data_IF_399624159942
#
_entry.id   IF_399624159942
#
_cell.length_a   1.000
_cell.length_b   1.000
_cell.length_c   1.000
_cell.angle_alpha   90.00
_cell.angle_beta   90.00
_cell.angle_gamma   90.00
#
_symmetry.space_group_name_H-M   'P 1'
#
loop_
_entity.id
_entity.type
_entity.pdbx_description
1 polymer ?
#
# COMPACT_ATOMS: atom_id res chain seq x y z
N UNK A 1 -6.71 -35.54 -0.14
CA UNK A 1 -5.84 -35.99 -1.51
C UNK A 1 -4.63 -35.20 -1.69
N UNK A 2 -3.77 -36.15 -1.03
CA UNK A 2 -1.88 -35.13 -1.40
C UNK A 2 -1.24 -35.69 -2.62
N UNK A 3 -1.12 -34.41 -2.68
CA UNK A 3 -0.93 -34.05 -4.02
C UNK A 3 0.80 -35.11 -4.68
N UNK A 4 0.46 -36.29 -5.03
CA UNK A 4 1.82 -37.32 -5.64
C UNK A 4 2.82 -36.66 -6.83
N UNK A 5 1.74 -35.41 -7.58
CA UNK A 5 2.08 -34.69 -8.55
C UNK A 5 3.51 -34.18 -8.90
N UNK A 6 3.80 -33.51 -7.48
CA UNK A 6 4.81 -32.32 -7.19
C UNK A 6 6.32 -33.39 -6.75
N UNK A 7 6.35 -34.08 -6.06
CA UNK A 7 7.50 -35.28 -5.54
C UNK A 7 7.97 -36.04 -7.30
N UNK A 8 7.23 -36.17 -8.22
CA UNK A 8 7.35 -37.13 -9.33
C UNK A 8 7.98 -36.33 -9.91
N UNK A 9 7.78 -34.46 -10.23
CA UNK A 9 8.45 -33.62 -10.79
C UNK A 9 9.98 -32.87 -10.76
N UNK A 10 10.05 -32.98 -9.10
CA UNK A 10 11.47 -32.79 -8.38
C UNK A 10 12.47 -34.29 -8.74
N UNK A 11 11.76 -35.00 -8.99
CA UNK A 11 13.06 -36.52 -9.05
C UNK A 11 12.83 -36.29 -10.80
N UNK A 12 12.40 -35.61 -11.70
CA UNK A 12 12.19 -36.15 -13.11
C UNK A 12 13.46 -34.71 -13.42
N UNK A 13 13.38 -33.56 -12.46
CA UNK A 13 14.01 -32.35 -13.04
C UNK A 13 15.41 -31.82 -12.62
N UNK A 14 15.66 -33.07 -12.13
CA UNK A 14 17.40 -32.73 -11.76
C UNK A 14 18.19 -33.46 -13.08
N UNK A 15 18.14 -32.19 -14.09
CA UNK A 15 19.11 -32.14 -15.24
C UNK A 15 20.40 -31.44 -14.15
N UNK A 16 20.94 -32.25 -14.51
CA UNK A 16 22.37 -32.04 -13.73
C UNK A 16 23.16 -30.75 -15.62
N UNK A 17 23.19 -29.95 -14.51
CA UNK A 17 24.66 -29.17 -15.92
C UNK A 17 25.83 -29.79 -15.87
N UNK A 18 25.94 -29.76 -16.43
CA UNK A 18 27.27 -30.66 -16.20
C UNK A 18 28.03 -29.70 -16.89
N UNK A 19 28.70 -28.94 -16.17
CA UNK A 19 30.10 -28.08 -16.04
C UNK A 19 31.23 -28.76 -17.38
N UNK A 20 31.61 -27.25 -18.31
CA UNK A 20 31.85 -27.56 -19.46
C UNK A 20 33.50 -28.99 -18.93
N UNK A 21 33.27 -29.89 -19.45
CA UNK A 21 34.40 -30.77 -19.12
C UNK A 21 36.22 -30.43 -19.47
N UNK A 22 36.35 -29.60 -18.55
CA UNK A 22 38.14 -29.46 -18.86
C UNK A 22 38.58 -30.40 -18.11
N UNK A 23 39.53 -31.15 -18.86
CA UNK A 23 40.31 -32.71 -18.29
C UNK A 23 41.61 -32.12 -18.45
N UNK A 24 42.14 -31.69 -17.14
CA UNK A 24 42.79 -30.66 -16.50
C UNK A 24 43.52 -30.88 -14.98
N UNK A 25 44.11 -32.42 -14.36
CA UNK A 25 44.66 -32.03 -13.30
C UNK A 25 44.06 -32.31 -11.54
N UNK A 26 44.15 -33.10 -11.06
CA UNK A 26 42.82 -33.38 -9.65
C UNK A 26 43.75 -31.94 -8.60
N UNK A 27 42.45 -31.43 -8.30
CA UNK A 27 42.48 -30.05 -7.05
C UNK A 27 42.41 -31.01 -6.17
N UNK A 28 43.92 -30.46 -5.41
CA UNK A 28 43.75 -31.23 -4.03
C UNK A 28 42.56 -31.18 -2.74
N UNK A 29 42.56 -31.99 -1.75
CA UNK A 29 41.09 -32.48 -0.87
C UNK A 29 41.43 -30.96 0.14
N UNK A 30 42.43 -30.49 0.37
CA UNK A 30 41.98 -29.15 0.59
C UNK A 30 41.67 -27.97 0.08
N UNK A 31 41.47 -27.69 -1.21
CA UNK A 31 40.43 -26.77 -1.81
C UNK A 31 39.17 -26.40 -1.49
N UNK A 32 38.24 -27.72 -1.07
CA UNK A 32 37.10 -27.82 -0.80
C UNK A 32 36.64 -27.69 0.33
N UNK A 33 37.48 -27.96 1.65
CA UNK A 33 37.30 -27.96 2.79
C UNK A 33 38.19 -26.51 3.39
N UNK A 34 38.30 -25.79 2.11
CA UNK A 34 38.83 -24.53 2.47
C UNK A 34 37.56 -23.77 2.28
N UNK A 35 36.78 -24.11 1.07
CA UNK A 35 35.61 -23.77 0.39
C UNK A 35 34.21 -23.45 1.81
N UNK A 36 34.18 -24.76 1.80
CA UNK A 36 33.36 -25.17 3.35
C UNK A 36 33.94 -24.10 4.20
N UNK A 37 34.76 -24.40 4.72
CA UNK A 37 35.37 -23.30 5.71
C UNK A 37 34.69 -22.19 5.64
N UNK A 38 35.47 -21.51 4.45
CA UNK A 38 34.98 -20.16 4.17
C UNK A 38 33.28 -19.81 4.27
N UNK A 39 32.36 -20.48 3.71
CA UNK A 39 30.99 -20.86 3.97
C UNK A 39 30.73 -20.64 4.98
N UNK A 40 30.85 -21.93 5.95
CA UNK A 40 30.33 -21.95 6.99
C UNK A 40 31.44 -20.52 8.18
N UNK A 41 32.12 -19.76 7.76
CA UNK A 41 32.38 -18.87 8.40
C UNK A 41 31.45 -17.56 7.79
N UNK A 42 31.18 -17.38 6.85
CA UNK A 42 30.83 -16.42 6.82
C UNK A 42 28.79 -16.75 7.18
N UNK A 43 28.52 -17.57 6.71
CA UNK A 43 27.31 -18.00 7.54
C UNK A 43 27.18 -17.72 9.36
N UNK A 44 27.87 -18.55 9.80
CA UNK A 44 28.19 -18.04 11.08
C UNK A 44 27.69 -16.06 11.39
N UNK A 45 29.03 -15.61 10.33
CA UNK A 45 29.33 -13.98 10.28
C UNK A 45 27.84 -13.77 10.48
N UNK A 46 26.85 -13.82 8.78
CA UNK A 46 25.62 -13.69 8.54
C UNK A 46 24.80 -13.91 9.88
N UNK A 47 24.85 -14.90 10.30
CA UNK A 47 23.90 -15.60 11.61
C UNK A 47 23.92 -14.89 12.92
N UNK A 48 24.93 -14.22 13.24
CA UNK A 48 25.77 -13.36 14.28
C UNK A 48 25.14 -12.14 14.11
N UNK A 49 24.99 -11.48 13.01
CA UNK A 49 24.05 -10.60 12.33
C UNK A 49 22.87 -10.68 12.69
N UNK A 50 22.46 -11.24 12.36
CA UNK A 50 21.02 -11.69 12.26
C UNK A 50 20.51 -11.84 13.26
N UNK A 51 20.63 -12.34 14.59
CA UNK A 51 20.58 -12.63 15.71
C UNK A 51 20.59 -11.46 16.64
N UNK A 52 21.11 -10.27 16.94
CA UNK A 52 21.39 -9.53 17.14
C UNK A 52 20.90 -7.81 17.01
N UNK A 53 19.55 -8.39 16.39
CA UNK A 53 18.77 -6.85 16.12
C UNK A 53 19.36 -6.37 14.81
N UNK A 54 20.33 -6.64 14.04
CA UNK A 54 20.81 -6.17 13.22
C UNK A 54 19.55 -5.86 11.59
N UNK A 55 18.82 -6.28 11.68
CA UNK A 55 17.51 -5.97 10.77
C UNK A 55 16.88 -5.02 10.69
N UNK A 56 16.85 -4.44 12.20
CA UNK A 56 16.52 -2.69 11.98
C UNK A 56 17.76 -1.57 11.46
N UNK A 57 18.52 -2.03 11.32
CA UNK A 57 19.82 -1.19 11.35
C UNK A 57 20.58 -1.98 9.98
N UNK A 58 19.57 -2.69 9.49
CA UNK A 58 19.86 -2.74 7.84
C UNK A 58 19.56 -1.86 6.81
N UNK A 59 20.77 -1.23 5.67
CA UNK A 59 21.02 -0.07 4.94
C UNK A 59 19.32 -0.47 4.24
N UNK A 60 19.27 -1.51 3.47
CA UNK A 60 17.86 -1.42 2.95
C UNK A 60 16.45 -1.20 3.57
N UNK A 61 16.16 -1.76 4.86
CA UNK A 61 15.26 -1.51 5.93
C UNK A 61 15.25 0.01 6.03
N UNK A 62 16.32 0.54 6.06
CA UNK A 62 16.14 2.13 7.13
C UNK A 62 16.18 2.78 5.54
N UNK A 63 16.63 2.70 4.34
CA UNK A 63 16.71 3.59 2.94
C UNK A 63 14.68 3.22 2.63
N UNK A 64 14.00 1.99 2.79
CA UNK A 64 12.79 2.38 2.91
C UNK A 64 11.58 2.95 3.71
N UNK A 65 12.56 2.94 4.82
CA UNK A 65 11.53 3.50 6.04
C UNK A 65 11.71 5.33 5.47
N UNK A 66 13.24 5.36 5.73
CA UNK A 66 13.39 7.29 5.30
C UNK A 66 12.53 7.39 4.02
N UNK A 67 12.21 6.56 2.70
CA UNK A 67 11.08 6.99 1.36
C UNK A 67 9.99 6.58 1.83
N UNK A 68 9.14 5.90 3.02
CA UNK A 68 7.73 5.84 3.18
C UNK A 68 7.40 6.92 3.98
N UNK A 69 8.75 7.31 5.32
CA UNK A 69 8.07 8.57 6.35
C UNK A 69 8.00 9.56 5.20
N UNK A 70 8.81 9.86 4.50
CA UNK A 70 8.82 11.10 3.21
C UNK A 70 7.56 11.21 2.99
N UNK A 71 6.81 10.28 2.07
CA UNK A 71 5.43 9.90 1.66
C UNK A 71 4.21 10.39 2.58
N UNK A 72 4.45 9.44 3.90
CA UNK A 72 3.53 9.69 4.94
C UNK A 72 3.57 10.86 5.71
N UNK A 73 4.75 11.61 5.75
CA UNK A 73 4.55 12.91 6.19
C UNK A 73 3.99 13.83 5.43
N UNK A 74 3.42 13.86 4.07
CA UNK A 74 3.42 14.64 3.04
C UNK A 74 1.58 13.52 2.91
N UNK A 75 1.07 12.71 3.82
CA UNK A 75 -0.25 12.34 3.86
C UNK A 75 -0.86 11.50 2.76
N UNK A 76 0.44 10.97 2.31
CA UNK A 76 0.31 9.54 1.14
C UNK A 76 0.14 8.16 1.88
N UNK A 77 -0.78 7.54 1.33
CA UNK A 77 -0.61 6.22 1.79
C UNK A 77 0.45 5.58 1.15
N UNK A 78 1.40 4.42 1.66
CA UNK A 78 2.57 3.38 0.86
C UNK A 78 1.72 2.02 0.61
N UNK A 79 2.10 1.48 0.21
CA UNK A 79 2.04 -0.12 -0.60
C UNK A 79 3.29 -0.45 -0.71
N UNK A 80 3.79 -1.15 0.16
CA UNK A 80 5.37 -2.30 0.26
C UNK A 80 5.16 -3.42 -0.14
N UNK A 81 5.55 -4.11 -0.75
CA UNK A 81 5.94 -5.45 -1.16
C UNK A 81 6.83 -6.18 -1.04
N UNK A 82 7.29 -7.31 -0.22
CA UNK A 82 8.36 -7.91 -0.40
C UNK A 82 8.37 -9.25 -0.36
N UNK A 83 9.40 -10.24 -0.59
CA UNK A 83 9.49 -11.90 -0.57
C UNK A 83 9.32 -12.42 1.05
N UNK A 84 10.20 -12.09 1.55
CA UNK A 84 10.95 -12.30 2.45
C UNK A 84 9.40 -12.07 4.19
N UNK A 85 9.25 -12.60 4.69
CA UNK A 85 8.00 -12.21 5.68
C UNK A 85 9.34 -11.54 6.84
N UNK A 86 10.37 -12.03 7.13
CA UNK A 86 10.84 -11.79 8.43
C UNK A 86 11.62 -10.38 8.22
N UNK A 87 11.79 -9.61 7.04
CA UNK A 87 12.06 -8.44 7.13
C UNK A 87 10.77 -7.82 6.48
N UNK A 88 10.11 -8.22 6.06
CA UNK A 88 8.65 -7.40 6.25
C UNK A 88 8.39 -7.06 7.45
N UNK A 89 8.09 -8.15 8.65
CA UNK A 89 8.00 -7.86 10.14
C UNK A 89 8.72 -6.62 10.78
N UNK A 90 10.17 -7.14 10.32
CA UNK A 90 11.14 -6.11 11.09
C UNK A 90 10.91 -4.44 10.33
N UNK A 91 10.67 -4.70 9.33
CA UNK A 91 9.83 -2.80 8.80
C UNK A 91 8.71 -2.48 9.39
N UNK A 92 7.59 -3.18 9.78
CA UNK A 92 6.74 -2.92 10.53
C UNK A 92 6.62 -2.68 11.27
N UNK A 93 7.91 -3.56 12.12
CA UNK A 93 7.90 -3.06 13.68
C UNK A 93 8.47 -2.11 13.76
N UNK A 94 9.29 -1.42 12.86
CA UNK A 94 10.14 -0.38 13.10
C UNK A 94 9.42 0.84 12.77
N UNK A 95 8.50 0.98 11.76
CA UNK A 95 8.10 2.08 10.96
C UNK A 95 6.53 2.33 12.53
N UNK A 96 5.83 1.28 12.90
CA UNK A 96 5.38 1.79 13.94
C UNK A 96 6.15 2.15 15.45
N UNK A 97 7.25 1.63 15.73
CA UNK A 97 8.26 2.10 16.85
C UNK A 97 8.69 3.13 16.59
N UNK A 98 9.07 3.92 15.28
CA UNK A 98 9.23 5.24 14.98
C UNK A 98 7.96 6.12 15.51
N UNK A 99 6.83 5.90 14.30
CA UNK A 99 5.65 6.58 14.67
C UNK A 99 5.29 6.78 15.97
N UNK A 100 5.25 5.97 16.63
CA UNK A 100 5.04 5.59 18.39
C UNK A 100 5.84 6.92 18.98
N UNK A 101 6.97 6.76 18.64
CA UNK A 101 7.90 7.70 19.44
C UNK A 101 7.94 9.12 18.79
N UNK A 102 7.69 9.13 17.86
CA UNK A 102 7.34 11.07 17.48
C UNK A 102 5.89 11.49 17.68
N UNK A 103 4.94 10.58 18.03
CA UNK A 103 3.44 10.79 18.37
C UNK A 103 3.83 11.36 19.75
N UNK A 104 4.42 10.63 20.69
CA UNK A 104 5.10 10.68 21.80
C UNK A 104 5.83 12.24 22.02
N UNK A 105 6.80 12.06 21.38
CA UNK A 105 7.55 14.01 21.64
C UNK A 105 6.90 15.13 20.74
N UNK A 106 5.90 14.87 19.97
CA UNK A 106 4.84 15.78 19.86
C UNK A 106 3.51 15.87 20.49
N UNK A 107 3.15 14.77 21.90
CA UNK A 107 1.87 15.05 22.29
C UNK A 107 0.72 14.27 21.67
N UNK A 108 1.07 14.12 20.34
CA UNK A 108 -0.07 13.22 19.55
C UNK A 108 -0.36 12.46 20.04
N UNK A 109 -2.16 11.53 19.65
CA UNK A 109 -2.33 10.38 21.13
C UNK A 109 -1.63 9.14 19.55
N UNK A 110 -1.60 7.69 20.56
CA UNK A 110 -1.29 6.70 20.30
C UNK A 110 -2.02 5.43 20.50
N UNK A 111 -2.54 4.27 19.73
CA UNK A 111 -3.70 3.76 20.11
C UNK A 111 -3.26 2.21 21.00
N UNK A 112 -2.49 2.52 21.86
CA UNK A 112 -1.65 1.68 22.27
C UNK A 112 -1.41 2.15 23.73
N UNK A 113 -1.38 1.15 24.87
CA UNK A 113 -1.19 2.03 26.32
C UNK A 113 0.15 1.34 26.50
N UNK A 114 0.57 0.52 26.37
CA UNK A 114 2.06 -0.23 26.28
C UNK A 114 2.69 -0.65 25.34
N UNK A 115 3.99 -0.88 25.09
CA UNK A 115 5.01 -1.45 24.45
C UNK A 115 4.72 -2.73 24.86
N UNK A 116 4.09 -3.94 23.70
CA UNK A 116 4.19 -5.28 23.64
C UNK A 116 5.71 -5.80 23.96
N UNK A 117 5.45 -6.07 25.53
CA UNK A 117 7.17 -7.36 26.13
C UNK A 117 6.52 -8.92 26.43
N UNK A 118 6.37 -9.25 25.43
CA UNK A 118 5.55 -10.91 24.94
C UNK A 118 7.00 -12.18 24.83
N UNK A 119 6.49 -13.30 25.42
CA UNK A 119 7.17 -14.34 24.17
C UNK A 119 6.99 -14.56 23.02
N UNK A 120 5.87 -14.20 22.34
CA UNK A 120 5.55 -14.74 20.54
C UNK A 120 5.28 -13.03 20.03
N UNK A 121 5.43 -11.98 21.06
CA UNK A 121 5.92 -10.55 20.28
C UNK A 121 6.44 -9.64 21.59
N UNK A 122 7.40 -9.40 21.09
CA UNK A 122 8.09 -8.16 21.76
C UNK A 122 8.68 -7.55 20.44
N UNK A 123 7.84 -6.04 20.75
CA UNK A 123 8.23 -4.43 20.17
C UNK A 123 9.50 -3.86 20.73
N UNK A 124 10.08 -3.88 21.67
CA UNK A 124 10.93 -3.28 21.91
C UNK A 124 12.20 -3.45 21.59
N UNK A 125 13.18 -4.09 20.67
CA UNK A 125 14.24 -4.78 19.75
C UNK A 125 13.70 -3.45 18.90
N UNK A 126 12.72 -3.25 18.31
CA UNK A 126 11.90 -1.87 17.30
C UNK A 126 11.92 -1.01 18.12
N UNK A 127 11.52 -0.74 19.06
CA UNK A 127 11.60 0.67 19.89
C UNK A 127 12.99 1.12 20.42
N UNK A 128 13.85 0.27 20.74
CA UNK A 128 15.59 0.74 21.09
C UNK A 128 15.78 0.78 19.59
N UNK A 129 16.06 0.54 18.50
CA UNK A 129 16.69 0.82 17.55
C UNK A 129 16.25 2.01 17.02
N UNK A 130 14.62 2.00 16.71
CA UNK A 130 13.98 3.09 16.16
C UNK A 130 14.25 4.50 17.37
N UNK A 131 14.87 4.00 18.76
CA UNK A 131 15.38 5.56 19.55
C UNK A 131 16.48 5.55 19.45
N UNK A 132 17.44 5.13 19.00
CA UNK A 132 18.56 5.37 18.73
C UNK A 132 18.80 5.96 17.53
N UNK A 133 17.97 5.67 16.11
CA UNK A 133 17.86 6.08 14.91
C UNK A 133 17.25 7.58 15.14
N UNK A 134 16.28 8.06 15.61
CA UNK A 134 15.51 9.27 16.08
C UNK A 134 16.69 10.26 16.51
N UNK A 135 17.14 9.92 17.36
CA UNK A 135 18.17 10.61 18.70
C UNK A 135 17.04 11.39 19.40
N UNK A 136 15.82 10.04 19.76
CA UNK A 136 15.16 10.45 20.74
C UNK A 136 14.93 11.15 22.21
N UNK A 137 14.60 12.53 22.39
CA UNK A 137 14.79 13.04 23.90
C UNK A 137 14.50 12.25 25.07
N UNK A 138 13.42 11.81 24.59
CA UNK A 138 12.16 11.09 25.73
C UNK A 138 13.49 10.16 26.47
N UNK A 139 13.07 9.62 27.99
CA UNK A 139 13.56 8.60 28.63
C UNK A 139 12.98 7.36 28.18
N UNK A 140 13.66 6.28 27.73
CA UNK A 140 13.07 4.88 27.42
C UNK A 140 12.40 4.92 28.56
N UNK A 141 12.39 5.02 30.07
CA UNK A 141 11.37 4.49 31.43
C UNK A 141 10.24 5.25 31.46
N UNK A 142 9.69 6.15 30.59
CA UNK A 142 8.42 7.03 30.80
C UNK A 142 7.81 6.53 29.84
N UNK A 143 8.56 6.12 28.48
CA UNK A 143 7.58 5.44 27.29
C UNK A 143 6.25 5.11 27.87
N UNK A 144 6.13 4.24 28.60
CA UNK A 144 4.71 3.14 29.04
C UNK A 144 4.17 4.28 29.60
N UNK A 145 4.32 4.75 30.63
CA UNK A 145 3.44 5.99 31.64
C UNK A 145 2.97 6.83 30.78
N UNK A 146 3.35 7.71 29.58
CA UNK A 146 3.50 8.55 28.20
C UNK A 146 2.19 7.86 27.73
N UNK A 147 2.12 6.57 26.87
CA UNK A 147 1.44 5.85 26.57
C UNK A 147 0.21 5.67 27.50
N UNK A 148 0.01 5.25 28.42
CA UNK A 148 -1.25 4.71 29.09
C UNK A 148 -1.46 6.30 30.01
N UNK A 149 -0.98 7.31 30.28
CA UNK A 149 -1.74 8.49 29.66
C UNK A 149 -2.29 9.14 28.26
N UNK A 150 -1.92 9.40 27.72
CA UNK A 150 -2.47 9.63 26.51
C UNK A 150 -3.42 8.52 25.52
N UNK A 151 -3.68 7.20 26.04
CA UNK A 151 -4.20 6.05 25.58
C UNK A 151 -5.84 6.38 26.56
N UNK A 152 -5.53 6.68 28.20
CA UNK A 152 -6.77 6.83 28.63
C UNK A 152 -6.97 8.44 28.34
N UNK A 153 -6.63 9.31 27.79
CA UNK A 153 -7.37 10.34 27.48
C UNK A 153 -7.66 10.55 26.51
N UNK A 154 -7.62 9.22 25.40
CA UNK A 154 -8.52 8.97 24.00
C UNK A 154 -9.46 8.48 24.74
N UNK A 155 -9.76 7.79 25.38
CA UNK A 155 -10.47 6.84 25.89
C UNK A 155 -11.78 7.83 26.11
N UNK A 156 -11.17 8.43 27.33
CA UNK A 156 -11.84 9.27 27.52
C UNK A 156 -13.01 10.46 26.43
N UNK A 157 -11.88 10.94 26.03
CA UNK A 157 -12.35 11.73 24.64
C UNK A 157 -13.24 11.26 23.82
N UNK A 158 -13.19 9.99 23.57
CA UNK A 158 -14.14 9.09 22.32
C UNK A 158 -15.31 8.65 23.38
N UNK A 159 -15.42 8.91 24.20
CA UNK A 159 -16.79 8.43 25.33
C UNK A 159 -17.39 9.44 25.31
N UNK A 160 -16.76 10.77 25.43
CA UNK A 160 -17.20 12.00 25.57
C UNK A 160 -18.38 12.81 24.23
N UNK A 161 -17.03 11.87 23.44
CA UNK A 161 -17.80 12.13 21.92
C UNK A 161 -18.99 11.38 21.37
N UNK A 162 -18.88 10.05 21.39
CA UNK A 162 -20.16 9.20 21.54
C UNK A 162 -21.22 9.75 22.53
N UNK A 163 -21.14 10.33 23.47
CA UNK A 163 -21.96 10.09 24.23
C UNK A 163 -23.13 11.65 23.47
N UNK A 164 -22.58 12.42 23.14
CA UNK A 164 -22.94 13.20 22.64
C UNK A 164 -22.64 13.67 20.81
N UNK A 165 -22.28 12.51 20.32
CA UNK A 165 -22.04 12.44 19.13
C UNK A 165 -23.17 13.26 17.90
N UNK A 166 -24.49 12.67 18.56
CA UNK A 166 -26.09 13.20 17.78
C UNK A 166 -26.09 14.83 18.10
N UNK A 167 -25.80 15.30 19.17
CA UNK A 167 -26.14 16.57 19.43
C UNK A 167 -25.31 17.71 18.88
N UNK A 168 -23.86 17.33 18.83
CA UNK A 168 -22.45 18.31 18.37
C UNK A 168 -22.62 18.01 16.98
N UNK A 169 -23.27 17.24 16.12
CA UNK A 169 -23.61 17.37 14.91
C UNK A 169 -24.63 18.40 14.14
N UNK A 170 -26.17 18.27 15.04
CA UNK A 170 -26.98 18.60 15.32
C UNK A 170 -26.66 20.03 15.30
N UNK A 171 -26.05 20.35 16.39
CA UNK A 171 -25.63 21.82 16.56
C UNK A 171 -24.69 22.52 15.27
N UNK A 172 -23.63 21.33 14.68
CA UNK A 172 -23.12 22.14 13.55
C UNK A 172 -23.51 22.11 12.39
N UNK A 173 -24.41 21.80 12.17
CA UNK A 173 -25.52 21.66 10.74
C UNK A 173 -26.01 22.93 10.50
N UNK A 174 -26.37 23.73 10.95
CA UNK A 174 -26.55 25.18 10.39
C UNK A 174 -27.12 25.12 9.44
N UNK A 175 -27.17 25.55 8.27
CA UNK A 175 -27.53 25.24 6.82
C UNK A 175 -27.44 24.67 6.01
N UNK A 176 -27.21 23.55 6.62
CA UNK A 176 -26.90 22.35 5.73
C UNK A 176 -27.72 21.73 4.88
N UNK A 177 -27.59 20.73 4.49
CA UNK A 177 -28.84 20.25 3.26
C UNK A 177 -29.81 19.39 3.82
N UNK A 178 -31.11 20.08 3.62
CA UNK A 178 -32.29 19.39 4.13
C UNK A 178 -32.11 17.58 4.38
N UNK A 179 -31.26 16.95 3.29
CA UNK A 179 -31.12 15.51 3.11
C UNK A 179 -30.36 15.09 4.49
N UNK A 180 -29.35 15.98 4.93
CA UNK A 180 -28.20 15.75 5.95
C UNK A 180 -28.87 15.24 7.05
N UNK A 181 -29.92 16.50 7.49
CA UNK A 181 -30.87 16.31 8.36
C UNK A 181 -32.09 15.26 8.55
N UNK A 182 -32.68 15.07 6.84
CA UNK A 182 -33.34 13.50 7.25
C UNK A 182 -32.63 12.28 7.82
N UNK A 183 -31.22 12.26 7.35
CA UNK A 183 -30.20 11.01 7.35
C UNK A 183 -30.07 10.79 8.90
N UNK A 184 -29.77 12.04 9.31
CA UNK A 184 -29.29 12.50 10.58
C UNK A 184 -30.64 11.79 11.91
N UNK A 185 -31.71 12.47 11.28
CA UNK A 185 -32.73 11.98 11.91
C UNK A 185 -33.11 10.42 12.03
N UNK A 186 -32.86 10.00 10.65
CA UNK A 186 -32.90 8.63 10.73
C UNK A 186 -31.88 7.82 11.67
N UNK A 187 -30.82 8.16 11.27
CA UNK A 187 -29.53 7.85 12.14
C UNK A 187 -30.17 7.58 13.76
N UNK A 188 -30.34 8.90 14.25
CA UNK A 188 -31.03 9.15 15.48
C UNK A 188 -32.18 8.03 15.73
N UNK A 189 -32.92 7.54 15.60
CA UNK A 189 -34.12 7.16 15.19
C UNK A 189 -33.70 5.33 15.77
N UNK A 190 -32.91 5.13 14.71
CA UNK A 190 -32.37 3.70 14.95
C UNK A 190 -31.49 3.47 15.48
N UNK A 191 -30.52 4.34 16.28
CA UNK A 191 -29.01 4.62 17.21
C UNK A 191 -29.18 3.44 18.46
N UNK A 192 -28.40 2.60 17.82
CA UNK A 192 -27.80 1.96 19.43
C UNK A 192 -26.65 2.40 19.49
N UNK A 193 -26.43 1.55 20.89
CA UNK A 193 -25.13 2.37 21.60
C UNK A 193 -23.99 1.68 20.73
N UNK A 194 -24.09 0.51 19.69
CA UNK A 194 -23.03 0.35 18.90
C UNK A 194 -22.98 1.51 17.81
N UNK A 195 -24.09 1.86 17.09
CA UNK A 195 -23.72 2.88 16.25
C UNK A 195 -23.70 3.88 16.80
N UNK A 196 -23.78 4.79 17.61
CA UNK A 196 -23.17 5.70 18.22
C UNK A 196 -21.66 5.65 18.41
N UNK A 197 -20.86 4.34 18.75
CA UNK A 197 -19.59 4.37 18.79
C UNK A 197 -18.43 4.19 17.23
N UNK A 198 -19.68 3.85 16.55
CA UNK A 198 -19.02 4.12 14.81
C UNK A 198 -19.19 4.89 14.50
N UNK A 199 -20.03 5.80 14.96
CA UNK A 199 -20.27 7.49 13.92
C UNK A 199 -18.97 8.14 14.70
N UNK A 200 -19.14 7.87 16.36
CA UNK A 200 -18.00 8.41 16.97
C UNK A 200 -16.59 8.30 16.52
N UNK A 201 -16.49 6.87 15.93
CA UNK A 201 -15.14 6.15 15.91
C UNK A 201 -14.52 6.91 14.42
N UNK A 202 -15.59 6.61 13.10
CA UNK A 202 -15.76 7.86 12.06
C UNK A 202 -14.89 8.93 11.82
N UNK A 203 -16.06 9.90 12.62
CA UNK A 203 -15.64 11.08 12.91
C UNK A 203 -14.12 11.54 13.87
N UNK A 204 -13.96 10.72 14.86
CA UNK A 204 -12.47 10.69 15.10
C UNK A 204 -11.30 10.24 14.46
N UNK A 205 -11.95 9.39 12.93
CA UNK A 205 -10.76 8.82 11.90
C UNK A 205 -10.60 10.58 11.04
N UNK A 206 -11.90 11.09 10.83
CA UNK A 206 -11.73 11.72 9.63
C UNK A 206 -11.18 13.27 10.07
N UNK A 207 -11.52 13.68 11.42
CA UNK A 207 -10.81 14.75 12.18
C UNK A 207 -9.33 14.74 12.41
N UNK A 208 -8.61 13.80 12.52
CA UNK A 208 -7.20 13.87 13.12
C UNK A 208 -6.97 14.34 14.11
N UNK A 209 -8.09 15.12 15.05
CA UNK A 209 -7.95 16.15 15.62
C UNK A 209 -7.15 15.86 17.13
N UNK A 210 -5.81 16.25 17.56
CA UNK A 210 -5.45 16.27 18.78
C UNK A 210 -6.51 17.15 19.94
N UNK A 211 -7.23 17.52 19.68
CA UNK A 211 -8.20 18.69 20.58
C UNK A 211 -9.49 18.31 19.96
N UNK A 212 -10.57 18.38 21.12
CA UNK A 212 -11.91 18.07 20.83
C UNK A 212 -12.24 19.10 19.66
N UNK A 213 -13.05 18.89 18.57
CA UNK A 213 -13.84 19.20 17.17
C UNK A 213 -14.65 20.25 17.64
N UNK A 214 -14.77 21.39 17.21
CA UNK A 214 -15.75 21.71 17.16
C UNK A 214 -17.25 21.14 16.47
N UNK A 215 -18.34 21.58 16.95
CA UNK A 215 -19.63 21.63 16.37
C UNK A 215 -19.76 21.49 14.99
N UNK A 216 -19.17 22.42 14.43
CA UNK A 216 -18.99 22.74 13.13
C UNK A 216 -18.05 21.77 12.30
N UNK A 217 -16.95 21.20 12.66
CA UNK A 217 -16.14 20.12 12.39
C UNK A 217 -16.77 18.84 12.49
N UNK A 218 -17.70 18.70 13.30
CA UNK A 218 -18.33 17.31 13.58
C UNK A 218 -19.30 16.99 12.19
N UNK A 219 -20.04 18.19 12.12
CA UNK A 219 -20.98 18.52 10.87
C UNK A 219 -20.32 17.91 9.71
N UNK A 220 -18.96 18.86 9.30
CA UNK A 220 -18.90 18.54 8.34
C UNK A 220 -17.75 17.18 7.94
N UNK A 221 -17.50 16.59 9.12
CA UNK A 221 -16.94 15.65 9.06
C UNK A 221 -18.23 14.45 8.86
N UNK A 222 -19.08 14.57 9.37
CA UNK A 222 -20.62 13.96 9.27
C UNK A 222 -21.18 13.68 7.85
N UNK A 223 -21.24 14.79 7.20
CA UNK A 223 -21.22 15.41 5.71
C UNK A 223 -20.48 14.47 4.91
N UNK A 224 -19.11 14.32 4.92
CA UNK A 224 -17.98 13.75 4.42
C UNK A 224 -18.28 12.42 4.48
N UNK A 225 -18.41 11.78 5.50
CA UNK A 225 -18.69 10.48 5.76
C UNK A 225 -19.74 10.01 4.99
N UNK A 226 -20.69 10.46 5.15
CA UNK A 226 -22.21 10.24 4.07
C UNK A 226 -21.85 9.88 2.75
N UNK A 227 -21.11 11.23 2.41
CA UNK A 227 -20.75 11.27 1.02
C UNK A 227 -19.80 10.02 0.82
N UNK A 228 -18.61 10.00 0.90
CA UNK A 228 -17.85 8.83 0.62
C UNK A 228 -18.70 7.35 1.53
N UNK A 229 -19.50 7.36 1.96
CA UNK A 229 -20.40 5.82 1.73
C UNK A 229 -21.41 5.59 0.89
N UNK A 230 -21.82 6.93 0.15
CA UNK A 230 -22.82 6.76 -0.66
C UNK A 230 -21.66 6.66 -2.45
N UNK A 231 -20.92 7.05 -2.08
CA UNK A 231 -19.97 6.90 -3.89
C UNK A 231 -19.61 5.79 -3.88
N UNK A 232 -19.57 4.46 -2.88
CA UNK A 232 -19.29 3.33 -2.96
C UNK A 232 -20.32 2.37 -3.32
N UNK A 233 -21.63 2.90 -3.36
CA UNK A 233 -22.45 2.16 -3.48
C UNK A 233 -23.26 2.08 -4.94
N UNK A 234 -23.10 2.56 -5.77
CA UNK A 234 -22.95 2.94 -7.11
C UNK A 234 -24.57 2.68 -7.60
N UNK A 235 -25.32 3.33 -7.12
CA UNK A 235 -27.04 3.94 -7.20
C UNK A 235 -27.32 5.48 -7.54
N UNK A 236 -27.18 5.41 -8.63
CA UNK A 236 -27.76 6.75 -9.25
C UNK A 236 -27.66 8.16 -8.36
N UNK A 237 -26.45 8.59 -8.96
CA UNK A 237 -26.20 9.74 -8.63
C UNK A 237 -27.00 11.10 -9.40
N UNK A 238 -28.32 10.74 -9.90
CA UNK A 238 -29.43 11.51 -10.54
C UNK A 238 -30.76 11.82 -9.38
N UNK A 239 -30.29 11.75 -8.11
CA UNK A 239 -31.54 11.89 -7.74
C UNK A 239 -31.08 13.63 -6.43
N UNK A 240 -31.64 14.30 -7.18
CA UNK A 240 -31.60 16.15 -6.52
C UNK A 240 -32.74 15.72 -6.13
N UNK A 241 -33.60 15.20 -5.52
CA UNK A 241 -35.17 15.01 -4.78
C UNK A 241 -34.90 15.50 -3.77
N UNK A 242 -35.54 16.10 -2.59
CA UNK A 242 -35.59 16.41 -1.30
C UNK A 242 -35.94 14.49 -0.93
N UNK A 243 -35.34 13.50 0.07
CA UNK A 243 -35.33 12.51 0.28
C UNK A 243 -36.58 12.90 0.99
N UNK A 244 -37.86 11.59 1.37
CA UNK A 244 -38.56 11.30 2.09
C UNK A 244 -37.93 10.80 3.57
N UNK A 245 -39.20 10.54 4.64
CA UNK A 245 -38.63 9.99 5.28
C UNK A 245 -38.17 8.42 5.63
N UNK A 246 -39.20 7.71 4.77
CA UNK A 246 -38.78 6.39 4.11
C UNK A 246 -37.61 6.15 3.42
N UNK A 247 -37.62 7.20 2.27
CA UNK A 247 -36.17 6.77 1.60
C UNK A 247 -34.60 6.78 2.87
N UNK A 248 -35.07 8.05 3.31
CA UNK A 248 -33.63 8.25 4.32
C UNK A 248 -33.65 7.25 5.24
N UNK A 249 -34.54 6.58 5.68
CA UNK A 249 -34.26 5.14 6.38
C UNK A 249 -34.48 4.01 5.96
N UNK A 250 -34.09 3.98 4.42
CA UNK A 250 -33.62 2.78 3.55
C UNK A 250 -32.12 2.85 2.93
N UNK A 251 -32.27 4.58 2.96
CA UNK A 251 -30.38 5.08 2.74
C UNK A 251 -29.90 4.29 4.09
N UNK A 252 -30.58 5.15 5.24
CA UNK A 252 -29.23 5.21 6.48
C UNK A 252 -28.93 3.83 6.73
N UNK A 253 -30.31 2.83 6.38
CA UNK A 253 -30.19 1.40 6.85
C UNK A 253 -28.84 0.45 6.15
N UNK A 254 -28.37 0.79 4.69
CA UNK A 254 -27.52 0.53 3.73
C UNK A 254 -26.68 0.82 4.27
N UNK A 255 -26.17 2.46 4.50
CA UNK A 255 -24.80 3.29 4.90
C UNK A 255 -24.70 3.03 6.57
N UNK A 256 -25.78 2.29 7.52
CA UNK A 256 -25.63 1.71 8.54
C UNK A 256 -24.79 -0.05 8.49
N UNK A 257 -24.93 -0.57 7.62
CA UNK A 257 -24.51 -1.63 7.42
C UNK A 257 -23.12 -1.52 7.03
N UNK A 258 -23.03 -0.51 5.85
CA UNK A 258 -21.52 -0.23 5.12
C UNK A 258 -20.88 0.43 6.50
N UNK A 259 -21.05 1.41 7.18
CA UNK A 259 -20.38 1.92 8.67
C UNK A 259 -19.87 0.75 9.13
N UNK A 260 -20.74 -0.40 10.30
CA UNK A 260 -20.63 -1.50 10.15
C UNK A 260 -19.62 -2.25 9.98
N UNK A 261 -19.17 -2.55 8.71
CA UNK A 261 -18.15 -3.10 7.75
C UNK A 261 -17.10 -2.04 7.82
N UNK A 262 -17.16 -1.16 7.87
CA UNK A 262 -15.77 -0.03 7.44
C UNK A 262 -14.95 0.24 8.94
N UNK A 263 -15.77 0.50 10.03
CA UNK A 263 -15.74 0.94 11.33
C UNK A 263 -15.60 0.07 12.48
N UNK A 264 -16.19 -0.75 12.28
CA UNK A 264 -16.44 -2.03 13.19
C UNK A 264 -15.16 -2.19 13.76
N UNK A 265 -13.93 -2.53 12.81
CA UNK A 265 -12.69 -2.88 13.64
C UNK A 265 -11.85 -1.87 14.53
N UNK A 266 -11.22 -2.26 15.17
CA UNK A 266 -10.66 -1.01 16.08
C UNK A 266 -9.42 -0.61 15.14
N UNK A 267 -9.04 0.94 15.59
CA UNK A 267 -8.00 1.62 14.94
C UNK A 267 -6.74 0.42 14.31
N UNK A 268 -6.38 0.53 13.44
CA UNK A 268 -4.70 0.13 12.88
C UNK A 268 -3.87 0.71 13.30
N UNK A 269 -2.46 -0.13 13.43
CA UNK A 269 -1.20 1.03 13.97
C UNK A 269 -0.84 1.88 12.69
N UNK A 270 0.07 2.93 12.27
CA UNK A 270 0.58 3.42 11.18
C UNK A 270 0.98 2.11 10.46
N UNK A 271 1.43 1.50 10.56
CA UNK A 271 2.05 0.06 9.56
C UNK A 271 1.38 -1.25 10.06
N UNK A 272 0.89 -2.24 8.85
CA UNK A 272 0.26 -3.02 8.81
C UNK A 272 0.83 -4.09 7.93
N UNK A 273 1.08 -5.09 8.32
CA UNK A 273 1.67 -6.74 7.18
C UNK A 273 0.63 -7.58 7.23
N UNK A 274 0.72 -8.10 5.94
CA UNK A 274 -0.51 -8.82 5.39
C UNK A 274 0.37 -10.00 4.71
N UNK A 275 0.44 -11.07 5.25
CA UNK A 275 1.47 -12.37 4.94
C UNK A 275 0.48 -13.43 4.67
N UNK A 276 1.11 -14.43 4.12
CA UNK A 276 -0.05 -15.63 3.80
C UNK A 276 -1.13 -16.62 4.83
N UNK A 277 -0.65 -16.37 6.15
CA UNK A 277 -1.37 -16.55 7.27
C UNK A 277 -2.68 -15.62 7.82
N UNK A 278 -2.68 -14.34 7.05
CA UNK A 278 -3.39 -13.64 7.33
C UNK A 278 -5.01 -14.02 7.29
N UNK A 279 -5.82 -14.30 8.13
CA UNK A 279 -7.10 -14.37 7.92
C UNK A 279 -7.74 -13.41 6.82
N UNK A 280 -8.26 -13.92 5.26
CA UNK A 280 -9.56 -13.48 4.66
C UNK A 280 -10.31 -12.40 5.27
N UNK A 281 -11.00 -12.44 6.78
CA UNK A 281 -11.77 -11.35 6.93
C UNK A 281 -11.10 -9.94 7.03
N UNK A 282 -9.54 -10.35 8.24
CA UNK A 282 -8.64 -9.42 8.13
C UNK A 282 -7.81 -8.86 6.90
N UNK A 283 -8.16 -9.33 5.93
CA UNK A 283 -7.45 -9.08 4.71
C UNK A 283 -8.60 -8.00 4.33
N UNK A 284 -9.52 -8.04 4.25
CA UNK A 284 -10.70 -7.00 3.81
C UNK A 284 -11.25 -6.15 4.44
N UNK A 285 -10.87 -5.83 5.86
CA UNK A 285 -11.10 -4.94 6.57
C UNK A 285 -9.44 -4.18 6.30
N UNK A 286 -8.60 -4.77 6.38
CA UNK A 286 -7.31 -3.67 6.55
C UNK A 286 -7.20 -2.98 4.52
N UNK A 287 -8.01 -3.73 3.40
CA UNK A 287 -7.86 -3.34 2.20
C UNK A 287 -9.14 -2.13 2.56
N UNK A 288 -10.35 -1.77 2.76
CA UNK A 288 -11.36 -1.25 2.81
C UNK A 288 -10.62 0.35 3.98
N UNK A 289 -10.06 -0.21 4.84
CA UNK A 289 -9.52 1.28 6.24
C UNK A 289 -7.88 1.64 5.17
N UNK A 290 -7.12 0.72 4.41
CA UNK A 290 -6.25 1.52 3.67
C UNK A 290 -6.66 2.29 2.32
N UNK A 291 -8.09 1.92 1.96
CA UNK A 291 -8.59 2.58 0.83
C UNK A 291 -9.23 4.34 1.22
N UNK A 292 -8.91 4.49 2.90
CA UNK A 292 -9.85 5.88 3.10
C UNK A 292 -8.41 6.66 3.08
N UNK A 293 -8.24 7.64 2.90
CA UNK A 293 -7.11 8.81 2.93
C UNK A 293 -6.34 9.24 3.99
N UNK A 294 -7.81 9.36 5.19
CA UNK A 294 -7.42 9.65 6.70
C UNK A 294 -7.26 8.70 7.49
N UNK A 295 -7.94 7.24 7.36
CA UNK A 295 -7.51 6.12 8.41
C UNK A 295 -6.34 5.68 7.97
N UNK A 296 -6.03 4.77 9.10
CA UNK A 296 -4.81 4.04 9.28
C UNK A 296 -5.38 2.59 9.04
N UNK A 297 -4.35 1.85 8.51
CA UNK A 297 -3.09 2.05 8.35
C UNK A 297 -2.38 2.91 7.21
N UNK A 298 -1.65 3.50 7.41
CA UNK A 298 -0.84 4.81 6.59
C UNK A 298 0.27 3.87 5.47
N UNK A 299 0.60 2.72 6.19
CA UNK A 299 1.65 1.80 5.07
C UNK A 299 0.95 0.69 5.58
N UNK A 300 0.91 0.03 4.46
CA UNK A 300 0.45 -1.30 4.38
C UNK A 300 1.65 -2.41 3.45
N UNK A 301 2.25 -3.52 4.31
CA UNK A 301 3.39 -3.99 3.78
C UNK A 301 2.74 -5.36 3.15
N UNK A 302 2.91 -5.65 2.48
CA UNK A 302 1.84 -7.07 2.15
C UNK A 302 3.24 -7.80 1.34
N UNK A 303 3.52 -9.52 1.78
CA UNK A 303 4.14 -10.52 0.84
C UNK A 303 3.63 -10.23 -0.26
N UNK A 304 4.66 -10.64 -1.27
CA UNK A 304 4.34 -10.81 -2.47
C UNK A 304 3.58 -11.51 -3.27
N UNK A 305 3.10 -12.78 -2.07
CA UNK A 305 2.08 -13.68 -2.70
C UNK A 305 0.91 -13.86 -2.14
N UNK A 306 1.00 -12.70 -1.25
CA UNK A 306 -0.69 -12.32 -0.48
C UNK A 306 -1.21 -10.97 -1.54
N UNK A 307 0.21 -10.55 -2.15
CA UNK A 307 -0.50 -9.46 -3.06
C UNK A 307 -1.14 -9.96 -4.73
N UNK A 308 -0.60 -11.25 -4.93
CA UNK A 308 -1.28 -11.47 -5.86
C UNK A 308 -3.15 -11.99 -5.60
N UNK A 309 -3.58 -11.91 -4.66
CA UNK A 309 -5.19 -11.65 -4.24
C UNK A 309 -5.24 -10.44 -4.56
N UNK A 310 -6.64 -10.73 -4.96
CA UNK A 310 -7.22 -9.69 -5.93
C UNK A 310 -8.03 -8.71 -5.14
N UNK A 311 -6.91 -7.76 -4.17
CA UNK A 311 -7.44 -6.88 -3.09
C UNK A 311 -7.26 -5.60 -4.34
N UNK A 312 -7.91 -4.85 -3.51
CA UNK A 312 -8.17 -3.16 -4.36
C UNK A 312 -7.66 -2.22 -3.53
N UNK A 313 -6.26 -1.64 -3.86
CA UNK A 313 -5.93 -0.74 -2.92
C UNK A 313 -5.44 0.73 -3.62
N UNK A 314 -6.41 1.40 -4.43
CA UNK A 314 -6.13 2.30 -5.89
C UNK A 314 -6.19 3.33 -4.97
N UNK A 315 -7.74 3.22 -4.58
CA UNK A 315 -8.74 4.43 -4.17
C UNK A 315 -7.62 5.72 -3.13
N UNK A 316 -6.47 5.41 -2.12
CA UNK A 316 -5.90 6.67 -1.49
C UNK A 316 -4.28 6.21 -1.57
N UNK A 317 -3.71 5.62 -2.36
CA UNK A 317 -2.39 4.97 -2.50
C UNK A 317 -2.34 5.17 -4.01
N UNK A 318 -0.78 5.73 -4.14
CA UNK A 318 -0.36 5.82 -5.37
C UNK A 318 1.25 5.53 -5.23
N UNK A 319 1.51 5.42 -4.50
CA UNK A 319 3.00 5.09 -3.63
C UNK A 319 3.41 3.80 -3.56
N UNK A 320 4.17 2.93 -4.52
CA UNK A 320 4.40 1.65 -4.16
C UNK A 320 5.76 1.46 -4.15
N UNK A 321 6.16 0.54 -2.68
CA UNK A 321 8.09 0.34 -2.56
C UNK A 321 8.69 -1.02 -2.94
N UNK A 322 8.55 -1.37 -3.69
CA UNK A 322 9.64 -2.49 -3.94
C UNK A 322 10.58 -3.29 -3.16
N UNK A 323 10.31 -3.81 -1.90
CA UNK A 323 11.22 -3.85 -0.87
C UNK A 323 12.42 -4.93 -1.21
N UNK A 324 12.23 -5.87 -1.80
CA UNK A 324 12.51 -7.19 -2.67
C UNK A 324 12.50 -7.17 -4.15
N UNK A 325 13.20 -6.84 -5.18
CA UNK A 325 12.62 -7.50 -6.46
C UNK A 325 12.80 -8.83 -6.75
N UNK A 326 11.47 -8.97 -7.33
CA UNK A 326 10.87 -10.06 -7.92
C UNK A 326 11.45 -10.51 -9.17
N UNK A 327 11.68 -11.40 -9.85
CA UNK A 327 11.93 -12.33 -11.01
C UNK A 327 11.23 -12.41 -12.01
N UNK A 328 10.00 -12.33 -11.82
CA UNK A 328 8.89 -12.02 -12.51
C UNK A 328 8.65 -10.89 -13.15
N UNK A 329 8.65 -9.96 -14.34
CA UNK A 329 7.87 -8.50 -14.33
C UNK A 329 6.41 -8.19 -14.81
N UNK A 330 5.83 -9.90 -14.86
CA UNK A 330 4.24 -9.66 -15.05
C UNK A 330 3.76 -9.92 -13.10
N UNK A 331 4.82 -10.34 -11.93
CA UNK A 331 4.45 -10.20 -10.96
C UNK A 331 4.66 -9.11 -10.48
N UNK A 332 5.55 -8.13 -10.72
CA UNK A 332 5.60 -7.06 -10.84
C UNK A 332 4.92 -5.89 -10.67
N UNK A 333 4.15 -6.32 -12.50
CA UNK A 333 3.08 -5.40 -12.98
C UNK A 333 1.53 -5.99 -12.07
N UNK A 334 1.27 -7.05 -11.80
CA UNK A 334 0.04 -7.28 -10.90
C UNK A 334 0.54 -6.67 -9.51
N UNK A 335 1.23 -6.16 -9.20
CA UNK A 335 1.87 -5.55 -7.69
C UNK A 335 1.71 -3.95 -7.75
N UNK A 336 1.62 -3.44 -8.96
CA UNK A 336 1.58 -2.35 -9.35
C UNK A 336 0.04 -1.94 -9.34
N UNK A 337 -0.36 -2.91 -10.51
CA UNK A 337 -1.95 -2.92 -10.86
C UNK A 337 -2.70 -3.04 -9.80
N UNK A 338 -1.96 -3.13 -8.06
CA UNK A 338 -3.13 -3.02 -7.03
C UNK A 338 -3.44 -1.57 -7.08
N UNK A 339 -2.86 -0.67 -7.42
CA UNK A 339 -2.50 0.89 -7.17
C UNK A 339 -3.04 1.38 -8.50
N UNK A 340 -2.75 0.86 -9.26
CA UNK A 340 -3.29 0.90 -11.19
C UNK A 340 -4.54 0.49 -11.74
N UNK A 341 -5.54 1.11 -11.06
CA UNK A 341 -7.05 0.91 -11.65
C UNK A 341 -7.73 2.13 -11.91
N UNK A 342 -9.05 1.61 -12.50
CA UNK A 342 -10.02 2.58 -12.66
C UNK A 342 -10.45 3.29 -11.74
N UNK A 343 -10.40 4.43 -11.52
CA UNK A 343 -11.26 5.21 -10.40
C UNK A 343 -9.40 5.70 -8.97
N UNK A 344 -8.65 5.06 -9.66
CA UNK A 344 -7.16 5.02 -8.53
C UNK A 344 -6.91 6.38 -8.35
N UNK A 345 -6.32 7.06 -6.91
CA UNK A 345 -5.90 8.12 -6.38
C UNK A 345 -5.30 8.73 -7.76
N UNK A 346 -4.61 8.30 -8.11
CA UNK A 346 -3.33 9.08 -9.28
C UNK A 346 -4.31 9.45 -10.17
N UNK A 347 -5.33 8.70 -10.67
CA UNK A 347 -6.24 8.95 -11.75
C UNK A 347 -7.19 10.09 -12.07
N UNK A 348 -7.65 10.55 -10.68
CA UNK A 348 -8.26 11.39 -10.60
C UNK A 348 -7.55 12.67 -10.30
N UNK A 349 -6.31 12.57 -9.68
CA UNK A 349 -5.49 13.37 -9.26
C UNK A 349 -4.96 13.92 -10.33
N UNK A 350 -4.32 13.53 -11.53
CA UNK A 350 -4.23 13.63 -13.05
C UNK A 350 -5.44 14.05 -13.81
N UNK A 351 -6.72 13.95 -13.79
CA UNK A 351 -8.02 14.66 -14.18
C UNK A 351 -7.80 16.17 -13.76
N UNK A 352 -7.74 16.28 -12.20
CA UNK A 352 -7.52 17.41 -11.70
C UNK A 352 -6.91 18.12 -12.47
N UNK A 353 -5.22 17.52 -12.40
CA UNK A 353 -4.00 18.12 -12.48
C UNK A 353 -3.99 18.67 -14.31
N UNK A 354 -5.05 18.19 -15.09
CA UNK A 354 -5.14 18.04 -16.45
C UNK A 354 -5.99 19.36 -17.07
N UNK A 355 -7.19 19.40 -15.80
CA UNK A 355 -8.07 20.26 -15.91
C UNK A 355 -7.38 22.17 -15.64
N UNK A 356 -6.33 21.59 -14.57
CA UNK A 356 -5.83 22.93 -14.14
C UNK A 356 -4.32 23.25 -15.24
N UNK A 357 -4.35 22.57 -15.92
CA UNK A 357 -3.17 22.44 -17.45
C UNK A 357 -1.56 22.67 -16.66
N UNK A 358 -1.85 22.08 -15.54
CA UNK A 358 -0.16 21.72 -15.09
C UNK A 358 0.44 20.76 -16.17
N UNK A 359 1.53 20.77 -16.62
CA UNK A 359 2.44 20.24 -17.78
C UNK A 359 3.90 19.52 -16.99
N UNK A 360 4.01 18.23 -17.78
CA UNK A 360 4.83 17.38 -17.08
C UNK A 360 5.31 16.92 -16.08
N UNK A 361 6.50 17.73 -15.33
CA UNK A 361 6.50 17.79 -13.97
C UNK A 361 5.97 17.88 -12.68
N UNK A 362 4.63 18.58 -13.30
CA UNK A 362 3.29 18.45 -12.28
C UNK A 362 2.53 18.08 -12.14
N UNK A 363 2.75 16.85 -13.05
CA UNK A 363 1.31 15.61 -13.52
C UNK A 363 1.76 14.85 -12.12
N UNK A 364 0.52 14.43 -11.89
CA UNK A 364 1.11 12.86 -10.73
C UNK A 364 0.75 11.73 -11.25
N UNK A 365 1.84 10.89 -10.73
CA UNK A 365 2.15 9.90 -11.36
C UNK A 365 2.04 8.55 -9.85
N UNK A 366 1.69 6.93 -10.70
CA UNK A 366 2.18 5.98 -9.83
C UNK A 366 3.50 6.11 -9.27
N UNK A 367 4.34 6.38 -8.16
CA UNK A 367 5.69 6.34 -7.55
C UNK A 367 6.17 4.90 -7.18
N UNK A 368 6.30 4.17 -8.23
CA UNK A 368 7.27 3.19 -7.98
C UNK A 368 8.97 2.96 -7.67
N UNK A 369 8.67 2.89 -6.09
CA UNK A 369 10.04 2.79 -5.31
C UNK A 369 10.61 1.81 -5.32
N UNK A 370 11.89 1.13 -5.90
CA UNK A 370 12.53 0.03 -5.88
C UNK A 370 13.58 -0.32 -4.95
N UNK A 371 14.27 -0.52 -3.84
CA UNK A 371 15.31 -0.80 -2.94
C UNK A 371 16.06 -1.58 -3.24
N UNK A 372 16.81 -0.76 -3.80
CA UNK A 372 18.10 -1.85 -4.21
C UNK A 372 19.54 -1.50 -3.90
N UNK A 373 19.86 -2.70 -3.69
CA UNK A 373 22.08 -2.71 -2.52
C UNK A 373 22.41 -2.20 -3.74
N UNK A 374 22.83 -1.38 -3.93
CA UNK A 374 23.96 -1.19 -4.94
C UNK A 374 25.71 -1.75 -4.89
N UNK A 375 25.94 -2.40 -5.65
CA UNK A 375 27.26 -3.00 -5.67
C UNK A 375 27.30 -4.85 -5.12
N UNK A 376 25.69 -5.31 -5.09
CA UNK A 376 25.26 -6.50 -4.58
C UNK A 376 24.52 -7.42 -5.73
N UNK A 377 24.07 -8.46 -5.23
CA UNK A 377 23.31 -9.18 -6.36
C UNK A 377 21.90 -8.70 -6.32
N UNK A 378 21.35 -7.99 -5.61
CA UNK A 378 20.23 -6.67 -5.58
C UNK A 378 20.12 -5.99 -6.99
N UNK A 379 21.14 -5.21 -7.30
CA UNK A 379 21.02 -4.56 -8.28
C UNK A 379 21.45 -5.15 -9.56
N UNK A 380 21.98 -6.82 -9.32
CA UNK A 380 22.41 -7.55 -10.68
C UNK A 380 20.80 -7.96 -11.21
N UNK A 381 19.97 -8.13 -9.90
CA UNK A 381 18.97 -8.68 -10.17
C UNK A 381 17.87 -8.02 -10.65
N UNK A 382 18.03 -7.02 -10.21
CA UNK A 382 17.13 -5.54 -10.94
C UNK A 382 17.50 -5.41 -12.45
N UNK A 383 18.51 -5.32 -12.91
CA UNK A 383 18.67 -5.34 -14.20
C UNK A 383 18.45 -6.32 -14.83
N UNK A 384 18.26 -7.41 -14.39
CA UNK A 384 17.81 -8.51 -15.46
C UNK A 384 15.99 -8.14 -15.29
N UNK A 385 15.64 -7.69 -14.08
CA UNK A 385 14.34 -7.78 -14.37
C UNK A 385 13.82 -6.67 -15.17
N UNK A 386 14.56 -5.60 -15.57
CA UNK A 386 14.28 -4.71 -16.24
C UNK A 386 14.71 -4.89 -17.53
N UNK A 387 15.54 -5.66 -17.76
CA UNK A 387 15.83 -6.32 -19.32
C UNK A 387 14.26 -7.14 -19.59
N UNK A 388 14.32 -8.01 -18.57
CA UNK A 388 12.84 -8.75 -19.14
C UNK A 388 11.62 -8.41 -18.94
N UNK A 389 11.74 -6.77 -18.70
CA UNK A 389 10.23 -6.29 -18.55
C UNK A 389 9.88 -5.31 -19.75
N UNK A 390 11.18 -5.50 -20.56
CA UNK A 390 11.41 -4.76 -22.03
C UNK A 390 11.18 -5.55 -22.57
N UNK A 391 11.29 -6.79 -22.60
CA UNK A 391 11.32 -8.23 -23.63
C UNK A 391 9.98 -8.35 -23.83
N UNK A 392 9.67 -8.12 -22.31
CA UNK A 392 7.72 -8.53 -22.09
C UNK A 392 7.26 -6.96 -23.23
N UNK A 393 7.66 -5.82 -22.57
CA UNK A 393 6.72 -4.64 -23.46
C UNK A 393 6.90 -4.76 -25.23
N UNK A 394 8.10 -5.15 -25.62
CA UNK A 394 8.37 -5.55 -26.65
C UNK A 394 7.37 -6.15 -27.65
N UNK A 395 6.76 -7.61 -27.14
CA UNK A 395 6.30 -8.39 -27.31
C UNK A 395 4.73 -8.01 -27.30
N UNK A 396 4.45 -7.26 -25.84
CA UNK A 396 2.61 -7.00 -26.01
C UNK A 396 2.55 -6.00 -26.72
N UNK A 397 3.20 -4.54 -26.28
CA UNK A 397 3.10 -3.38 -26.80
C UNK A 397 3.69 -3.01 -28.02
N UNK A 398 5.02 -3.75 -28.65
CA UNK A 398 5.52 -3.05 -29.75
C UNK A 398 6.59 -2.21 -29.38
N UNK A 399 6.55 -2.25 -28.24
CA UNK A 399 8.05 -1.17 -27.70
C UNK A 399 9.34 -1.90 -28.22
N UNK A 400 9.97 -1.56 -29.34
CA UNK A 400 11.01 -2.09 -29.84
C UNK A 400 12.46 -1.63 -28.75
N UNK A 401 12.56 -0.41 -29.08
CA UNK A 401 13.77 0.51 -28.17
C UNK A 401 13.06 0.86 -26.54
N UNK A 402 13.32 0.30 -25.77
CA UNK A 402 12.90 0.84 -24.35
C UNK A 402 12.83 1.97 -23.86
N UNK A 403 12.43 2.68 -23.40
CA UNK A 403 11.83 4.26 -22.73
C UNK A 403 13.53 4.41 -22.03
N UNK A 404 13.91 3.85 -21.61
CA UNK A 404 15.07 4.24 -20.63
C UNK A 404 16.48 4.53 -21.28
N UNK A 405 16.38 3.66 -22.68
CA UNK A 405 17.67 4.06 -23.37
C UNK A 405 17.25 4.96 -24.46
N UNK A 406 15.90 5.55 -24.43
CA UNK A 406 15.36 7.10 -25.57
C UNK A 406 16.12 8.16 -24.74
N UNK A 407 16.07 8.10 -23.24
CA UNK A 407 17.14 9.58 -22.82
C UNK A 407 18.36 10.07 -23.32
N UNK A 408 18.68 10.88 -23.27
CA UNK A 408 19.84 11.45 -23.93
C UNK A 408 20.41 11.10 -25.70
N UNK A 409 19.26 10.91 -26.18
CA UNK A 409 19.61 10.35 -28.00
C UNK A 409 20.41 11.42 -28.40
N UNK A 410 20.91 11.63 -29.53
CA UNK A 410 20.90 12.17 -30.05
C UNK A 410 20.19 12.60 -31.50
N UNK A 411 19.80 13.74 -32.29
CA UNK A 411 18.55 13.60 -33.22
C UNK A 411 18.80 12.67 -34.32
N UNK A 412 19.21 11.81 -35.02
CA UNK A 412 19.65 10.79 -36.14
C UNK A 412 19.38 9.82 -35.04
N UNK A 413 19.53 9.41 -33.85
CA UNK A 413 19.10 8.26 -32.86
C UNK A 413 17.62 8.11 -32.60
N UNK A 414 17.22 9.39 -32.38
CA UNK A 414 16.03 9.81 -31.99
C UNK A 414 14.82 9.58 -33.24
N UNK A 415 15.57 9.83 -34.27
CA UNK A 415 14.63 9.56 -35.60
C UNK A 415 14.74 8.19 -35.87
N UNK A 416 15.63 7.54 -35.96
CA UNK A 416 15.58 5.97 -36.11
C UNK A 416 15.00 5.64 -35.41
N UNK A 417 14.68 5.60 -33.94
CA UNK A 417 13.52 5.06 -32.76
C UNK A 417 12.31 5.03 -33.45
N UNK A 418 11.85 6.94 -33.71
CA UNK A 418 10.85 7.13 -34.45
C UNK A 418 10.05 5.99 -35.85
N UNK A 419 11.01 5.71 -36.49
CA UNK A 419 10.96 4.81 -37.61
C UNK A 419 10.79 3.41 -37.21
N UNK A 420 11.35 2.76 -36.31
CA UNK A 420 11.25 1.65 -35.55
C UNK A 420 9.67 1.58 -34.72
N UNK A 421 9.32 2.47 -34.51
CA UNK A 421 8.05 2.23 -33.40
C UNK A 421 7.37 2.45 -34.60
N UNK A 422 6.98 3.67 -35.84
CA UNK A 422 6.42 3.63 -36.66
C UNK A 422 6.21 2.09 -37.47
N UNK A 423 7.38 1.25 -37.43
CA UNK A 423 7.44 -0.17 -38.63
C UNK A 423 6.72 -1.07 -37.13
N UNK A 424 6.68 -0.83 -36.03
CA UNK A 424 6.43 -1.39 -34.79
C UNK A 424 5.01 -1.68 -35.21
N UNK A 425 4.33 -2.86 -34.43
CA UNK A 425 2.71 -3.47 -34.44
C UNK A 425 1.83 -2.40 -33.38
N UNK A 426 1.28 -2.25 -33.95
CA UNK A 426 0.54 -1.04 -32.74
C UNK A 426 -0.83 -1.84 -32.44
N UNK A 427 -1.10 -1.83 -31.27
CA UNK A 427 -2.07 -2.41 -30.84
C UNK A 427 -3.60 -1.97 -30.22
N UNK A 428 -3.32 -0.39 -30.45
CA UNK A 428 -3.98 0.48 -30.24
C UNK A 428 -5.90 0.37 -30.76
N UNK A 429 -6.56 0.14 -30.24
CA UNK A 429 -7.95 0.28 -30.57
C UNK A 429 -8.40 1.23 -31.30
N UNK A 430 -7.69 2.60 -31.09
CA UNK A 430 -8.29 3.96 -31.79
C UNK A 430 -7.64 3.28 -33.34
N UNK A 431 -6.99 2.35 -34.21
CA UNK A 431 -6.76 2.34 -35.45
C UNK A 431 -7.60 1.73 -36.12
N UNK A 432 -8.52 2.11 -36.52
CA UNK A 432 -9.81 1.97 -37.81
C UNK A 432 -9.00 2.74 -38.99
N UNK A 433 -8.21 2.16 -39.15
CA UNK A 433 -7.60 1.85 -40.78
C UNK A 433 -8.17 0.99 -41.63
N UNK A 434 -9.54 0.78 -41.52
CA UNK A 434 -10.34 0.34 -42.95
C UNK A 434 -9.57 0.29 -44.13
N UNK A 435 -8.54 -0.23 -44.39
CA UNK A 435 -7.72 -0.31 -45.78
C UNK A 435 -9.24 -0.86 -46.29
N UNK A 436 -10.03 -0.51 -47.40
CA UNK A 436 -10.63 -0.45 -48.27
C UNK A 436 -10.02 -1.29 -49.33
N UNK A 437 -10.35 -2.71 -49.21
CA UNK A 437 -9.92 -3.64 -50.60
C UNK A 437 -11.42 -2.81 -51.14
N UNK A 438 -10.66 -2.05 -52.03
CA UNK A 438 -11.65 -1.90 -53.33
C UNK A 438 -11.31 -2.74 -54.47
N UNK A 439 -11.74 -4.29 -54.10
CA UNK A 439 -11.23 -5.32 -54.97
C UNK A 439 -12.51 -4.81 -56.76
N UNK A 440 -11.79 -3.99 -57.43
CA UNK A 440 -12.43 -4.04 -58.98
C UNK A 440 -12.92 -4.93 -59.38
N UNK A 441 -14.17 -5.80 -59.31
CA UNK A 441 -14.52 -6.79 -60.33
C UNK A 441 -14.32 -6.02 -61.23
N UNK A 442 -13.89 -6.38 -62.23
CA UNK A 442 -13.87 -6.69 -63.50
C UNK A 442 -14.20 -7.29 -63.82
N UNK A 443 -16.12 -7.37 -64.46
CA UNK A 443 -16.94 -7.63 -65.40
C UNK A 443 -16.29 -7.38 -66.63
N UNK A 444 -16.84 -8.85 -67.54
CA UNK A 444 -17.31 -8.87 -68.71
C UNK A 444 -17.30 -10.43 -69.03
N UNK A 445 -17.82 -11.03 -70.16
CA UNK A 445 -19.65 -10.68 -70.45
C UNK A 445 -20.30 -12.52 -70.08
#
# INVERSE_FOLDING_TARGET
>A
MEDKGQEQYERSSTVLIEAPSHSGEGTPPQSEDKRKGRAQWWSRLIRRAAESGGLFEHPAIIAAVEAIESYAARQEKVLVFGRFTRPLRALTELLNAREMLRCLQENRSWPQSRVHAGRELDEWPAVRAAYRQLNCSLDLKEIDSRLERQYSELGYRRERLRERVFERIEAGLGGSSQETRMILAAAQSSARDETRALIARALDELLEADVEPDDRACALAFNDLIAALRDRDEVDSDREADLDEEEAKELWSSLEETLREEYGVQRGTFARLMYGETKLATRRTLQLAFNRSSSFPRVLVAQSMVGREGLNLHQACRVVVLLHPEWNPGVVEQQIGRVDRVGSRWARELDVAVAEGKLKDGLPRIEICPVIFQDTYDEHHWLVLNERWDDLRAQLHGIVVPERLRSGLTAAEAEIVRQLDEAGPNFSPLRSDRVGHTETIDGEP
#
